data_IF_141726582774
#
_entry.id   IF_141726582774
#
_cell.length_a   1.000
_cell.length_b   1.000
_cell.length_c   1.000
_cell.angle_alpha   90.00
_cell.angle_beta   90.00
_cell.angle_gamma   90.00
#
_symmetry.space_group_name_H-M   'P 1'
#
loop_
_entity.id
_entity.type
_entity.pdbx_description
1 polymer ?
#
# COMPACT_ATOMS: atom_id res chain seq x y z
N UNK A 1 -17.01 -12.01 11.69
CA UNK A 1 -16.10 -12.68 11.26
C UNK A 1 -14.86 -11.55 11.82
N UNK A 2 -14.03 -11.56 12.20
CA UNK A 2 -12.92 -10.61 13.12
C UNK A 2 -12.01 -10.39 11.44
N UNK A 3 -11.78 -9.54 11.19
CA UNK A 3 -10.63 -8.81 10.58
C UNK A 3 -9.42 -8.94 10.79
N UNK A 4 -8.60 -9.40 10.00
CA UNK A 4 -6.97 -9.85 10.12
C UNK A 4 -6.45 -8.53 11.02
N UNK A 5 -5.93 -8.52 12.36
CA UNK A 5 -5.66 -7.07 12.59
C UNK A 5 -3.99 -7.16 12.71
N UNK A 6 -3.46 -5.91 12.03
CA UNK A 6 -2.14 -5.42 11.68
C UNK A 6 -1.13 -5.87 12.68
N UNK A 7 0.12 -6.29 12.72
CA UNK A 7 0.92 -6.47 13.48
C UNK A 7 1.02 -5.59 14.49
N UNK A 8 1.51 -5.19 16.12
CA UNK A 8 1.40 -4.00 17.00
C UNK A 8 2.90 -3.37 16.01
N UNK A 9 3.06 -2.46 16.08
CA UNK A 9 4.68 -2.06 15.44
C UNK A 9 5.05 -0.48 16.79
N UNK A 10 5.94 -1.35 17.26
CA UNK A 10 6.10 -0.22 18.96
C UNK A 10 6.47 1.46 18.31
N UNK A 11 6.33 2.62 18.83
CA UNK A 11 6.80 3.97 18.45
C UNK A 11 8.01 3.94 18.44
N UNK A 12 8.72 4.14 17.58
CA UNK A 12 10.25 5.37 18.26
C UNK A 12 10.21 6.52 17.98
N UNK A 13 10.86 7.41 18.83
CA UNK A 13 10.99 8.69 18.91
C UNK A 13 12.07 9.09 17.35
N UNK A 14 11.24 10.37 16.83
CA UNK A 14 11.36 11.17 15.47
C UNK A 14 10.84 10.42 14.35
N UNK A 15 10.87 11.01 13.47
CA UNK A 15 10.67 10.53 12.01
C UNK A 15 11.72 10.27 11.07
N UNK A 16 11.23 9.15 10.28
CA UNK A 16 11.81 8.85 9.37
C UNK A 16 11.75 9.35 7.85
N UNK A 17 12.74 9.29 6.93
CA UNK A 17 12.84 9.75 5.79
C UNK A 17 11.24 9.96 4.99
N UNK A 18 11.17 10.99 4.14
CA UNK A 18 10.22 11.10 3.23
C UNK A 18 10.45 9.80 2.19
N UNK A 19 8.94 8.99 1.90
CA UNK A 19 9.18 8.28 0.69
C UNK A 19 9.23 8.64 -0.52
N UNK A 20 9.87 8.73 -1.72
CA UNK A 20 9.67 9.05 -3.21
C UNK A 20 10.02 7.67 -4.11
N UNK A 21 9.07 7.98 -4.92
CA UNK A 21 8.21 7.16 -5.72
C UNK A 21 8.20 7.55 -7.67
N UNK A 22 8.61 6.95 -8.45
CA UNK A 22 8.67 7.61 -9.87
C UNK A 22 7.57 7.51 -9.94
N UNK A 23 7.10 8.72 -10.60
CA UNK A 23 5.91 9.40 -11.01
C UNK A 23 5.78 8.77 -12.45
N UNK A 24 4.91 8.05 -13.03
CA UNK A 24 4.94 7.16 -14.09
C UNK A 24 4.65 8.19 -15.43
N UNK A 25 3.43 9.25 -15.50
CA UNK A 25 3.24 10.10 -16.03
C UNK A 25 3.84 11.32 -16.13
N UNK A 26 5.39 11.64 -15.43
CA UNK A 26 6.52 12.10 -15.55
C UNK A 26 7.51 11.54 -15.80
N UNK A 27 7.65 10.46 -15.15
CA UNK A 27 8.92 10.13 -15.28
C UNK A 27 10.01 10.20 -14.09
N UNK A 28 9.93 10.80 -13.51
CA UNK A 28 10.44 11.83 -12.43
C UNK A 28 10.31 11.03 -11.17
N UNK A 29 11.47 11.20 -10.16
CA UNK A 29 11.26 10.96 -8.68
C UNK A 29 10.45 11.76 -7.96
N UNK A 30 9.03 11.85 -7.09
CA UNK A 30 8.17 12.69 -6.67
C UNK A 30 8.41 11.83 -5.61
N UNK A 31 8.01 13.13 -4.63
CA UNK A 31 7.34 13.01 -3.07
C UNK A 31 6.41 12.13 -3.00
N UNK A 32 6.15 11.04 -2.57
CA UNK A 32 5.15 10.40 -2.62
C UNK A 32 3.96 10.86 -1.99
N UNK A 33 4.13 12.13 -0.62
CA UNK A 33 2.92 11.91 -0.12
C UNK A 33 2.93 13.94 -0.25
N UNK A 34 2.70 15.09 -0.93
CA UNK A 34 2.45 16.34 -0.30
C UNK A 34 2.15 16.79 1.05
N UNK A 35 1.59 16.24 1.79
CA UNK A 35 0.59 16.96 2.65
C UNK A 35 0.97 15.74 4.05
N UNK A 36 0.14 16.40 4.82
CA UNK A 36 0.50 15.29 6.17
C UNK A 36 -0.57 14.35 6.61
N UNK A 37 -1.63 13.82 5.09
CA UNK A 37 -2.29 12.73 5.18
C UNK A 37 -1.59 11.86 3.68
N UNK A 38 -1.56 10.94 4.38
CA UNK A 38 -0.99 9.96 2.95
C UNK A 38 -1.88 9.13 2.53
N UNK A 39 -2.47 8.91 1.30
CA UNK A 39 -3.94 7.98 0.72
C UNK A 39 -3.04 7.20 -0.21
N UNK A 40 -3.19 5.63 -0.07
CA UNK A 40 -2.97 5.02 -0.96
C UNK A 40 -4.25 3.70 -1.76
N UNK A 41 -4.66 3.93 -2.94
CA UNK A 41 -5.65 2.82 -3.36
C UNK A 41 -4.62 1.86 -4.23
N UNK A 42 -5.03 0.87 -3.49
CA UNK A 42 -4.23 -0.41 -4.80
C UNK A 42 -5.04 -1.32 -5.35
N UNK A 43 -4.87 -1.75 -6.35
CA UNK A 43 -6.31 -2.73 -6.98
C UNK A 43 -5.28 -4.31 -6.24
N UNK A 44 -6.76 -5.00 -6.00
CA UNK A 44 -6.77 -6.46 -5.35
C UNK A 44 -6.64 -7.57 -6.56
N UNK A 45 -5.74 -8.52 -5.64
CA UNK A 45 -6.00 -9.77 -6.81
C UNK A 45 -6.94 -10.17 -7.07
N UNK A 46 -7.57 -10.46 -8.45
CA UNK A 46 -8.82 -10.73 -8.73
C UNK A 46 -9.02 -12.62 -8.40
N UNK A 47 -10.11 -12.82 -7.95
CA UNK A 47 -10.29 -13.96 -6.99
C UNK A 47 -10.09 -15.37 -7.97
N UNK A 48 -10.56 -15.30 -8.93
CA UNK A 48 -10.10 -16.16 -9.88
C UNK A 48 -8.97 -16.54 -10.73
N UNK A 49 -7.66 -15.52 -9.97
CA UNK A 49 -6.65 -15.35 -10.79
C UNK A 49 -5.81 -16.66 -9.84
N UNK A 50 -4.80 -17.20 -10.20
CA UNK A 50 -3.87 -17.55 -9.26
C UNK A 50 -2.38 -16.78 -8.50
N UNK A 51 -2.80 -16.72 -6.85
CA UNK A 51 -1.77 -16.34 -6.42
C UNK A 51 -0.79 -16.97 -6.84
N UNK A 52 0.66 -16.08 -6.55
CA UNK A 52 1.73 -16.10 -6.91
C UNK A 52 2.83 -15.11 -6.64
N UNK A 53 3.98 -15.52 -6.15
CA UNK A 53 5.41 -14.68 -5.69
C UNK A 53 4.93 -12.78 -5.96
N UNK A 54 4.59 -12.90 -7.57
CA UNK A 54 4.75 -11.38 -7.69
C UNK A 54 3.27 -10.59 -7.19
N UNK A 55 2.05 -11.16 -6.75
CA UNK A 55 1.58 -10.83 -5.84
C UNK A 55 1.67 -10.35 -4.46
N UNK A 56 2.16 -11.50 -3.91
CA UNK A 56 3.42 -11.24 -2.25
C UNK A 56 4.18 -10.22 -2.79
N UNK A 57 5.11 -9.95 -3.15
CA UNK A 57 5.94 -9.07 -3.68
C UNK A 57 5.49 -7.40 -3.84
N UNK A 58 4.40 -7.51 -4.85
CA UNK A 58 3.70 -6.09 -5.05
C UNK A 58 2.97 -6.06 -3.41
N UNK A 59 2.16 -6.74 -2.66
CA UNK A 59 1.88 -6.48 -1.34
C UNK A 59 2.70 -5.64 -0.52
N UNK A 60 3.59 -6.91 -0.70
CA UNK A 60 4.60 -6.21 0.64
C UNK A 60 5.15 -4.77 0.35
N UNK A 61 5.31 -4.45 -1.18
CA UNK A 61 5.74 -3.33 -1.77
C UNK A 61 4.95 -2.06 -1.10
N UNK A 62 3.59 -2.50 -1.11
CA UNK A 62 2.83 -1.51 -0.30
C UNK A 62 2.62 -1.19 1.05
N UNK A 63 2.92 -2.26 1.48
CA UNK A 63 2.89 -2.44 3.14
C UNK A 63 4.02 -1.69 3.55
N UNK A 64 5.39 -1.92 2.72
CA UNK A 64 6.56 -1.02 3.39
C UNK A 64 5.98 0.58 2.72
N UNK A 65 5.16 1.02 2.10
CA UNK A 65 5.09 2.15 1.56
C UNK A 65 4.39 2.78 2.94
N UNK A 66 3.51 1.98 3.34
CA UNK A 66 2.49 3.01 4.16
C UNK A 66 3.10 2.77 5.70
N UNK A 67 3.76 1.84 6.02
CA UNK A 67 4.66 1.79 7.09
C UNK A 67 6.39 2.89 7.15
N UNK A 68 6.91 3.63 6.15
CA UNK A 68 7.72 4.72 5.70
C UNK A 68 6.72 5.63 5.97
N UNK A 69 5.40 5.67 5.03
CA UNK A 69 4.47 7.27 5.33
C UNK A 69 4.66 7.03 6.90
N UNK A 70 3.88 6.22 7.76
CA UNK A 70 3.72 6.29 9.14
C UNK A 70 5.14 6.94 9.82
N UNK A 71 5.94 6.67 9.65
CA UNK A 71 7.49 6.84 10.23
C UNK A 71 7.57 8.14 9.89
N UNK A 72 7.52 8.72 8.59
CA UNK A 72 8.04 10.31 8.44
C UNK A 72 6.77 10.75 8.48
N UNK A 73 5.59 10.33 9.37
CA UNK A 73 4.94 11.09 10.63
C UNK A 73 3.32 11.12 9.38
N UNK A 74 2.84 10.62 8.18
CA UNK A 74 1.62 10.77 7.88
C UNK A 74 0.86 10.01 8.66
N UNK A 75 -0.21 10.42 8.33
CA UNK A 75 -1.60 9.75 8.63
C UNK A 75 -2.11 8.89 7.59
N UNK A 76 -1.90 7.56 6.97
CA UNK A 76 -2.07 7.41 6.15
C UNK A 76 -3.49 6.34 5.90
N UNK A 77 -4.03 6.56 4.66
CA UNK A 77 -5.37 5.97 4.29
C UNK A 77 -5.12 4.60 3.56
N UNK A 78 -5.70 3.54 3.86
CA UNK A 78 -5.20 2.90 2.93
C UNK A 78 -6.33 1.53 2.34
N UNK A 79 -6.73 1.74 1.42
CA UNK A 79 -7.73 0.84 0.46
C UNK A 79 -7.43 0.49 -0.86
N UNK A 80 -8.25 -1.04 -0.54
CA UNK A 80 -8.07 -2.28 -1.39
C UNK A 80 -9.30 -2.43 -2.26
N UNK A 81 -9.41 -2.48 -3.32
CA UNK A 81 -10.53 -3.09 -3.57
C UNK A 81 -10.47 -4.86 -3.59
N UNK A 82 -11.35 -5.15 -3.64
CA UNK A 82 -11.49 -6.73 -3.37
C UNK A 82 -12.99 -6.66 -4.43
N UNK A 83 -12.45 -7.84 -5.44
CA UNK A 83 -13.09 -8.14 -6.36
C UNK A 83 -13.78 -9.55 -6.45
N UNK A 84 -15.22 -9.53 -6.27
CA UNK A 84 -15.67 -10.49 -6.04
C UNK A 84 -15.16 -11.71 -7.16
N UNK A 85 -16.13 -12.68 -6.86
CA UNK A 85 -15.85 -14.34 -7.39
C UNK A 85 -17.14 -13.88 -8.61
N UNK A 86 -17.79 -13.07 -9.28
CA UNK A 86 -18.39 -13.14 -9.87
C UNK A 86 -18.17 -14.39 -11.18
N UNK A 87 -18.79 -14.59 -12.43
CA UNK A 87 -18.80 -15.56 -13.00
C UNK A 87 -17.43 -14.92 -13.68
N UNK A 88 -16.30 -15.75 -13.91
CA UNK A 88 -15.40 -15.47 -14.77
C UNK A 88 -15.84 -15.12 -16.33
N UNK A 89 -15.06 -13.96 -16.79
CA UNK A 89 -15.49 -13.73 -18.08
C UNK A 89 -14.56 -15.42 -18.82
N UNK A 90 -15.68 -15.48 -19.88
CA UNK A 90 -14.80 -16.58 -20.36
C UNK A 90 -14.61 -15.92 -21.88
#
# INVERSE_FOLDING_TARGET
>A
MDSWRAATVPSLPGHGPEPYLTNTATGQLTRAAAGQAASLYACGITPYDATHLGHAATYLAWDLLVRAWRDAGHVVSYVQNVTDVDDPLL
#
